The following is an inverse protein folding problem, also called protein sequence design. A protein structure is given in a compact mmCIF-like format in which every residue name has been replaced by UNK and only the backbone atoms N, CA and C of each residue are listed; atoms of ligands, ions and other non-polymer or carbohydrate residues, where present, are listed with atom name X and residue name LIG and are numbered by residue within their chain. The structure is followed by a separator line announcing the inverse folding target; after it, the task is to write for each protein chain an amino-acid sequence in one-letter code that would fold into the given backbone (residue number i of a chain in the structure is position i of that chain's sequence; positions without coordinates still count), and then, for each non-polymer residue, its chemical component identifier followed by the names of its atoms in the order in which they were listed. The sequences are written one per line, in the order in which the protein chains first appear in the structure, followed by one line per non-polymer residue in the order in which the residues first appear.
data_IF_291181835738
#
_entry.id   IF_291181835738
#
_cell.length_a   1.000
_cell.length_b   1.000
_cell.length_c   1.000
_cell.angle_alpha   90.00
_cell.angle_beta   90.00
_cell.angle_gamma   90.00
#
_symmetry.space_group_name_H-M   'P 1'
#
loop_
_entity.id
_entity.type
_entity.pdbx_description
1 polymer ?
#
# COMPACT_ATOMS: atom_id res chain seq x y z
N UNK A 1 -4.68 -1.57 17.31
CA UNK A 1 -3.54 -1.50 15.97
C UNK A 1 -4.31 -1.47 14.57
N UNK A 2 -3.80 -0.36 13.86
CA UNK A 2 -4.27 -0.62 12.42
C UNK A 2 -2.65 0.13 11.57
N UNK A 3 -2.86 -0.19 10.56
CA UNK A 3 -1.61 0.80 9.40
C UNK A 3 -1.91 1.58 8.48
N UNK A 4 -1.25 1.99 7.99
CA UNK A 4 -1.45 3.26 6.87
C UNK A 4 -0.35 2.96 5.83
N UNK A 5 -1.12 3.36 4.48
CA UNK A 5 0.09 3.59 3.32
C UNK A 5 0.10 5.25 3.69
N UNK A 6 1.49 5.74 3.57
CA UNK A 6 2.36 6.93 3.32
C UNK A 6 2.23 7.96 1.93
N UNK A 7 1.66 9.06 1.83
CA UNK A 7 2.11 10.04 0.85
C UNK A 7 3.17 9.52 0.63
N UNK A 8 4.47 9.33 1.27
CA UNK A 8 5.92 9.63 0.74
C UNK A 8 5.96 7.92 -0.25
N UNK A 9 5.30 6.87 0.29
CA UNK A 9 5.34 5.65 -0.52
C UNK A 9 4.77 6.00 -1.50
N UNK A 10 3.55 6.15 -2.09
CA UNK A 10 2.90 6.87 -3.29
C UNK A 10 4.49 7.96 -4.24
N UNK A 11 4.03 9.09 -3.48
CA UNK A 11 4.28 10.36 -4.20
C UNK A 11 6.45 9.50 -4.51
N UNK A 12 7.04 8.98 -3.66
CA UNK A 12 8.42 8.92 -4.03
C UNK A 12 8.75 7.18 -4.24
N UNK A 13 8.11 6.56 -4.40
CA UNK A 13 8.35 4.79 -3.91
C UNK A 13 7.76 4.50 -5.27
N UNK A 14 6.26 4.39 -5.50
CA UNK A 14 5.38 3.64 -6.15
C UNK A 14 4.41 3.83 -6.97
N UNK A 15 4.13 5.38 -6.65
CA UNK A 15 3.09 6.03 -7.18
C UNK A 15 3.07 6.74 -8.78
N UNK A 16 4.23 6.23 -9.36
CA UNK A 16 4.34 6.44 -11.37
C UNK A 16 5.30 5.47 -11.78
N UNK A 17 4.45 4.04 -10.82
CA UNK A 17 5.64 2.80 -11.10
C UNK A 17 4.53 1.48 -11.72
N UNK A 18 5.23 1.03 -12.79
CA UNK A 18 4.87 -0.41 -13.23
C UNK A 18 5.50 -1.70 -12.27
N UNK A 19 5.05 -2.45 -11.87
CA UNK A 19 5.19 -3.52 -11.33
C UNK A 19 4.60 -4.45 -12.01
N UNK A 20 5.78 -5.38 -13.11
CA UNK A 20 5.24 -6.53 -13.65
C UNK A 20 6.30 -7.84 -13.04
N UNK A 21 5.44 -8.85 -12.59
CA UNK A 21 6.38 -9.75 -12.38
C UNK A 21 5.73 -11.51 -12.79
N UNK A 22 6.69 -12.32 -13.43
CA UNK A 22 6.52 -13.56 -14.11
C UNK A 22 7.25 -14.57 -12.97
N UNK A 23 5.94 -15.47 -12.22
CA UNK A 23 6.63 -16.27 -11.62
C UNK A 23 5.70 -17.96 -11.52
N UNK A 24 6.57 -19.04 -11.33
CA UNK A 24 6.08 -20.15 -11.74
C UNK A 24 4.47 -20.32 -11.79
N UNK A 25 3.53 -20.00 -10.90
CA UNK A 25 2.42 -20.49 -11.21
C UNK A 25 1.57 -19.30 -11.27
N UNK A 26 1.88 -17.88 -11.58
CA UNK A 26 1.43 -16.56 -11.41
C UNK A 26 2.43 -15.47 -11.98
N UNK A 27 1.46 -14.67 -13.23
CA UNK A 27 2.09 -13.58 -13.52
C UNK A 27 1.46 -12.18 -12.83
N UNK A 28 1.98 -11.22 -12.88
CA UNK A 28 0.44 -10.24 -12.63
C UNK A 28 1.17 -9.18 -13.07
N UNK A 29 0.72 -7.99 -13.03
CA UNK A 29 1.26 -6.62 -13.74
C UNK A 29 0.18 -5.53 -12.67
N UNK A 30 0.61 -4.70 -11.98
CA UNK A 30 0.49 -3.55 -11.35
C UNK A 30 1.01 -2.52 -11.74
N UNK A 31 -0.25 -1.61 -11.60
CA UNK A 31 -0.51 -0.17 -13.13
C UNK A 31 -0.72 1.18 -11.92
N UNK A 32 0.20 1.13 -11.08
CA UNK A 32 0.21 2.64 -10.53
C UNK A 32 -0.24 3.74 -10.92
N UNK A 33 -0.97 4.66 -10.56
CA UNK A 33 -1.16 6.62 -11.04
C UNK A 33 -1.51 6.81 -9.58
N UNK A 34 -0.60 7.75 -9.49
CA UNK A 34 -1.12 8.75 -8.48
C UNK A 34 -1.43 10.56 -8.30
N UNK A 35 -2.31 10.63 -8.02
CA UNK A 35 -2.62 12.40 -7.98
C UNK A 35 -2.01 12.42 -6.18
N UNK A 36 -1.15 13.74 -6.39
CA UNK A 36 -0.80 14.77 -5.72
C UNK A 36 -1.86 15.32 -4.97
N UNK A 37 -3.15 15.61 -5.65
CA UNK A 37 -3.64 16.89 -4.82
C UNK A 37 -4.90 16.05 -4.21
N UNK A 38 -5.09 14.47 -4.18
CA UNK A 38 -5.87 13.98 -3.60
C UNK A 38 -5.74 12.89 -2.63
N UNK A 39 -3.93 12.57 -2.74
CA UNK A 39 -3.29 11.82 -2.02
C UNK A 39 -4.18 10.18 -2.47
N UNK A 40 -4.46 9.88 -3.93
CA UNK A 40 -4.79 9.10 -4.24
C UNK A 40 -3.94 7.82 -4.81
N UNK A 41 -3.71 7.01 -4.65
CA UNK A 41 -3.29 5.79 -5.69
C UNK A 41 -4.50 5.03 -6.25
N UNK A 42 -4.59 4.99 -7.38
CA UNK A 42 -5.35 4.62 -8.27
C UNK A 42 -4.19 3.18 -8.94
N UNK A 43 -4.60 1.92 -8.66
CA UNK A 43 -3.80 0.95 -9.23
C UNK A 43 -4.77 -0.40 -10.08
N UNK A 44 -4.39 -0.62 -11.42
CA UNK A 44 -4.87 -1.59 -11.98
C UNK A 44 -3.83 -3.08 -11.71
N UNK A 45 -4.52 -4.18 -11.07
CA UNK A 45 -4.11 -5.24 -11.05
C UNK A 45 -4.63 -5.96 -12.34
N UNK A 46 -3.67 -6.27 -13.06
CA UNK A 46 -4.26 -7.70 -13.58
C UNK A 46 -3.39 -8.96 -13.42
N UNK A 47 -3.96 -10.09 -13.16
CA UNK A 47 -3.30 -11.08 -12.53
C UNK A 47 -3.65 -12.54 -13.70
N UNK A 48 -2.63 -13.10 -14.13
CA UNK A 48 -2.65 -14.01 -14.72
C UNK A 48 -2.39 -15.67 -14.27
N UNK A 49 -3.28 -16.53 -13.50
CA UNK A 49 -3.24 -17.57 -13.30
C UNK A 49 -3.25 -18.67 -14.17
N UNK A 50 -2.02 -20.14 -14.13
CA UNK A 50 -2.49 -20.78 -14.89
C UNK A 50 -3.21 -22.02 -14.81
N UNK A 51 -4.19 -22.38 -15.89
CA UNK A 51 -5.11 -23.19 -15.21
C UNK A 51 -5.04 -24.66 -14.94
N UNK A 52 -5.90 -25.36 -14.29
CA UNK A 52 -5.70 -26.41 -13.61
C UNK A 52 -5.32 -27.19 -14.24
N UNK A 53 -5.80 -27.39 -15.66
CA UNK A 53 -5.16 -28.50 -16.24
C UNK A 53 -3.90 -28.25 -17.05
N UNK A 54 -2.82 -27.92 -16.78
CA UNK A 54 -1.53 -27.73 -17.25
C UNK A 54 -1.17 -27.75 -18.77
N UNK A 55 -2.52 -26.76 -19.07
CA UNK A 55 -2.65 -26.51 -20.71
C UNK A 55 -1.73 -25.79 -21.57
N UNK A 56 -0.78 -24.69 -20.09
CA UNK A 56 -0.10 -23.70 -20.23
C UNK A 56 -0.95 -22.57 -20.69
N UNK A 57 -2.32 -22.89 -21.02
CA UNK A 57 -3.00 -21.42 -20.70
C UNK A 57 -3.30 -20.78 -19.35
N UNK A 58 -3.30 -19.30 -19.75
CA UNK A 58 -3.46 -18.50 -18.10
C UNK A 58 -5.33 -17.98 -18.39
N UNK A 59 -5.54 -17.87 -16.97
CA UNK A 59 -6.94 -17.09 -16.99
C UNK A 59 -6.57 -15.84 -16.43
N UNK A 60 -7.16 -14.74 -17.24
CA UNK A 60 -6.55 -13.20 -16.51
C UNK A 60 -8.13 -13.21 -15.37
N UNK A 61 -7.56 -12.50 -14.49
CA UNK A 61 -8.60 -11.52 -13.41
C UNK A 61 -7.63 -10.29 -13.47
N UNK A 62 -9.36 -9.08 -12.88
CA UNK A 62 -8.63 -7.54 -12.96
C UNK A 62 -9.25 -6.74 -12.15
N UNK A 63 -8.37 -6.10 -11.56
CA UNK A 63 -9.10 -5.76 -10.36
C UNK A 63 -8.76 -4.20 -10.59
N UNK A 64 -9.39 -2.94 -10.11
CA UNK A 64 -9.12 -1.49 -9.58
C UNK A 64 -9.12 -1.43 -8.22
N UNK A 65 -8.20 -0.94 -7.87
CA UNK A 65 -8.16 -0.22 -6.35
C UNK A 65 -8.01 1.18 -6.53
N UNK A 66 -8.34 1.54 -4.79
CA UNK A 66 -7.86 3.29 -5.00
C UNK A 66 -7.83 3.03 -3.12
N UNK A 67 -6.42 3.65 -3.17
CA UNK A 67 -5.95 3.53 -1.93
C UNK A 67 -5.16 5.35 -1.67
N UNK A 68 -6.03 5.76 -0.63
CA UNK A 68 -5.21 6.91 0.13
C UNK A 68 -3.99 7.01 0.83
N UNK A 69 -2.73 7.70 0.37
CA UNK A 69 -1.81 7.82 1.17
C UNK A 69 -1.95 9.19 2.67
N UNK A 70 -1.88 8.96 3.56
CA UNK A 70 -1.89 9.75 4.87
C UNK A 70 -0.42 9.28 5.74
N UNK A 71 -0.71 11.12 5.90
CA UNK A 71 0.55 11.58 6.43
C UNK A 71 0.08 11.15 8.17
N UNK A 72 1.39 11.17 8.72
CA UNK A 72 1.27 10.93 10.48
C UNK A 72 0.38 12.07 11.03
N UNK A 73 0.57 12.96 10.84
CA UNK A 73 0.08 14.24 11.42
C UNK A 73 -1.56 14.28 11.23
N UNK A 74 -1.67 14.11 10.29
CA UNK A 74 -3.31 13.62 9.78
C UNK A 74 -3.46 12.72 10.66
N UNK A 75 -3.42 11.04 10.68
CA UNK A 75 -3.71 10.10 11.59
C UNK A 75 -3.79 10.89 13.29
N UNK A 76 -2.55 11.19 13.41
CA UNK A 76 -2.33 11.87 15.08
C UNK A 76 -3.57 12.54 14.92
N UNK A 77 -3.96 13.71 13.84
CA UNK A 77 -5.14 14.63 14.62
C UNK A 77 -6.99 13.94 14.96
N UNK A 78 -6.36 12.91 13.44
CA UNK A 78 -7.97 12.50 13.87
C UNK A 78 -8.00 10.95 15.14
N UNK A 79 -7.32 10.43 15.33
CA UNK A 79 -7.13 9.78 16.38
C UNK A 79 -7.65 10.62 18.00
N UNK A 80 -6.82 11.67 18.06
CA UNK A 80 -6.85 13.04 18.88
C UNK A 80 -8.34 13.18 18.99
N UNK A 81 -8.73 13.72 17.79
CA UNK A 81 -10.28 14.20 17.53
C UNK A 81 -11.38 13.37 18.02
N UNK A 82 -10.93 11.58 17.64
CA UNK A 82 -11.65 10.72 18.15
C UNK A 82 -11.90 9.98 19.66
N UNK A 83 -10.88 11.11 20.26
CA UNK A 83 -10.89 10.85 21.70
C UNK A 83 -9.45 9.27 21.97
N UNK A 84 -8.78 9.04 21.20
CA UNK A 84 -7.64 7.99 22.01
C UNK A 84 -6.42 8.37 21.57
N UNK A 85 -5.92 7.55 22.44
CA UNK A 85 -4.72 8.44 22.72
C UNK A 85 -3.50 7.33 22.40
N UNK A 86 -2.77 7.69 21.66
CA UNK A 86 -1.24 7.57 21.02
C UNK A 86 -0.94 6.19 21.86
N UNK A 87 -0.63 4.81 22.03
CA UNK A 87 -0.01 4.22 22.75
C UNK A 87 1.71 4.00 21.87
N UNK A 88 1.58 3.41 20.38
CA UNK A 88 2.60 3.66 19.71
C UNK A 88 2.72 3.64 18.09
N UNK A 89 3.87 3.95 17.68
CA UNK A 89 3.90 4.59 16.24
C UNK A 89 5.12 3.48 15.81
N UNK A 90 4.90 3.22 14.59
CA UNK A 90 6.73 2.19 13.94
C UNK A 90 6.33 2.06 12.43
N UNK A 91 7.53 2.22 12.23
CA UNK A 91 7.68 2.01 10.55
C UNK A 91 7.71 0.22 9.96
N UNK A 92 6.51 -0.32 9.24
CA UNK A 92 6.49 -1.38 9.05
C UNK A 92 7.85 -2.19 8.36
N UNK A 93 7.92 -1.14 7.11
CA UNK A 93 8.98 -2.27 6.12
C UNK A 93 10.40 -1.92 7.07
N UNK A 94 10.72 -1.06 8.01
CA UNK A 94 12.12 -1.59 8.80
C UNK A 94 12.27 -2.17 9.67
N UNK A 95 10.83 -2.79 10.09
CA UNK A 95 11.29 -3.78 11.60
C UNK A 95 11.00 -3.33 13.15
N UNK A 96 9.64 -3.19 13.57
CA UNK A 96 9.05 -2.99 14.61
C UNK A 96 9.95 -2.17 15.82
N UNK A 97 11.41 -1.49 15.47
CA UNK A 97 12.55 -1.57 16.26
C UNK A 97 12.98 -0.04 15.82
N UNK A 98 12.58 0.20 15.08
CA UNK A 98 13.43 2.05 14.20
C UNK A 98 11.51 2.63 14.38
N UNK A 99 12.34 4.13 14.95
CA UNK A 99 11.59 4.87 14.78
C UNK A 99 10.65 5.43 13.49
N UNK A 100 9.68 5.86 12.91
CA UNK A 100 9.10 6.60 12.08
C UNK A 100 10.07 7.27 11.48
N UNK A 101 10.23 7.82 10.25
CA UNK A 101 10.90 8.89 9.90
C UNK A 101 9.79 9.31 8.39
N UNK A 102 10.33 10.50 7.72
CA UNK A 102 9.70 11.19 6.70
C UNK A 102 9.68 10.21 5.30
N UNK A 103 10.44 9.32 5.65
CA UNK A 103 10.48 8.07 4.42
C UNK A 103 9.73 6.39 4.42
N UNK A 104 9.15 6.75 6.05
CA UNK A 104 8.63 5.57 5.81
C UNK A 104 7.26 5.20 5.46
N UNK A 105 7.28 4.22 4.47
CA UNK A 105 6.35 4.08 3.54
C UNK A 105 4.92 3.71 3.88
N UNK A 106 5.07 2.65 5.24
CA UNK A 106 4.09 2.00 5.92
C UNK A 106 3.75 2.32 7.14
N UNK A 107 3.23 2.98 8.13
CA UNK A 107 2.80 3.11 9.17
C UNK A 107 2.21 2.36 10.34
N UNK A 108 2.53 1.66 11.28
CA UNK A 108 1.49 1.14 12.07
C UNK A 108 1.25 1.86 13.52
N UNK A 109 -0.06 1.85 13.96
CA UNK A 109 -0.58 2.70 15.37
C UNK A 109 -1.06 1.92 15.63
N UNK A 110 -0.53 1.92 17.06
CA UNK A 110 -1.53 1.26 18.13
C UNK A 110 -2.40 2.38 19.63
N UNK A 111 -3.62 2.75 19.14
CA UNK A 111 -3.98 3.47 19.79
C UNK A 111 -5.31 3.06 21.05
N UNK A 112 -6.29 3.59 21.61
CA UNK A 112 -6.83 2.96 22.66
C UNK A 112 -7.42 3.97 23.93
#
# INVERSE_FOLDING_TARGET
VFDFNTVYKYENVIGDTTIAEDRDDVSFIWDNIYDAETHINEYDLSVFVETADNSGLYRKFRETHFQRGYELSEIRKQLSDAGFDIIKVFDRDNGAEREVSDSSERIFIVAG
#
